data_IF_229598026028
#
_entry.id   IF_229598026028
#
_cell.length_a   1.000
_cell.length_b   1.000
_cell.length_c   1.000
_cell.angle_alpha   90.00
_cell.angle_beta   90.00
_cell.angle_gamma   90.00
#
_symmetry.space_group_name_H-M   'P 1'
#
loop_
_entity.id
_entity.type
_entity.pdbx_description
1 polymer ?
#
# COMPACT_ATOMS: atom_id res chain seq x y z
N UNK A 1 -48.50 -27.64 -24.52
CA UNK A 1 -47.46 -26.48 -24.02
C UNK A 1 -46.40 -26.38 -23.89
N UNK A 2 -45.42 -25.99 -25.00
CA UNK A 2 -44.00 -26.43 -25.16
C UNK A 2 -43.23 -26.32 -24.12
N UNK A 3 -42.49 -27.38 -23.52
CA UNK A 3 -41.42 -27.31 -22.20
C UNK A 3 -40.45 -25.94 -22.45
N UNK A 4 -40.09 -26.05 -23.75
CA UNK A 4 -39.18 -25.01 -24.35
C UNK A 4 -39.61 -23.62 -24.50
N UNK A 5 -41.20 -22.91 -23.99
CA UNK A 5 -41.73 -21.50 -23.97
C UNK A 5 -41.54 -21.32 -22.45
N UNK A 6 -42.04 -22.45 -21.38
CA UNK A 6 -41.18 -22.38 -20.16
C UNK A 6 -39.80 -22.07 -19.84
N UNK A 7 -39.08 -22.80 -20.29
CA UNK A 7 -37.58 -22.61 -19.96
C UNK A 7 -37.00 -21.32 -20.32
N UNK A 8 -37.23 -20.65 -21.42
CA UNK A 8 -37.14 -19.26 -22.22
C UNK A 8 -37.85 -18.07 -21.55
N UNK A 9 -38.79 -18.26 -20.71
CA UNK A 9 -39.53 -17.56 -19.76
C UNK A 9 -39.08 -17.33 -18.46
N UNK A 10 -38.36 -18.18 -18.25
CA UNK A 10 -37.61 -18.64 -16.94
C UNK A 10 -36.25 -17.73 -16.87
N UNK A 11 -35.45 -18.22 -18.19
CA UNK A 11 -34.60 -17.61 -18.56
C UNK A 11 -34.44 -15.86 -18.47
N UNK A 12 -35.63 -15.37 -19.05
CA UNK A 12 -35.96 -14.32 -19.10
C UNK A 12 -36.30 -13.44 -18.14
N UNK A 13 -37.16 -13.82 -17.41
CA UNK A 13 -37.06 -13.88 -15.86
C UNK A 13 -35.85 -13.48 -14.69
N UNK A 14 -34.71 -14.20 -15.24
CA UNK A 14 -33.60 -14.53 -14.29
C UNK A 14 -32.52 -13.08 -15.08
N UNK A 15 -33.01 -13.04 -16.33
CA UNK A 15 -31.96 -11.96 -17.22
C UNK A 15 -32.77 -10.74 -16.51
N UNK A 16 -34.43 -10.95 -16.35
CA UNK A 16 -34.72 -8.91 -16.30
C UNK A 16 -34.66 -8.64 -14.76
N UNK A 17 -34.43 -10.06 -13.89
CA UNK A 17 -33.92 -9.56 -12.21
C UNK A 17 -32.81 -9.28 -11.85
N UNK A 18 -31.61 -8.84 -12.95
CA UNK A 18 -29.98 -8.28 -12.98
C UNK A 18 -30.33 -6.42 -13.02
N UNK A 19 -31.45 -6.03 -12.14
CA UNK A 19 -31.64 -4.84 -12.08
C UNK A 19 -29.91 -4.36 -11.48
N UNK A 20 -29.38 -3.57 -12.57
CA UNK A 20 -27.51 -2.75 -11.97
C UNK A 20 -27.77 -2.43 -10.98
N UNK A 21 -27.44 -2.83 -9.57
CA UNK A 21 -27.70 -2.21 -8.62
C UNK A 21 -27.14 -0.69 -8.33
N UNK A 22 -27.90 -0.01 -8.95
CA UNK A 22 -27.49 1.38 -8.92
C UNK A 22 -26.76 2.00 -7.24
N UNK A 23 -25.73 1.96 -7.42
CA UNK A 23 -24.90 2.60 -6.13
C UNK A 23 -25.22 3.78 -5.54
N UNK A 24 -26.51 3.22 -4.50
CA UNK A 24 -26.67 4.70 -3.79
C UNK A 24 -25.47 5.51 -2.91
N UNK A 25 -25.32 6.73 -3.13
CA UNK A 25 -24.58 7.73 -2.37
C UNK A 25 -24.64 7.74 -1.03
N UNK A 26 -23.73 7.64 0.09
CA UNK A 26 -24.40 7.69 1.29
C UNK A 26 -23.56 8.64 1.84
N UNK A 27 -23.48 9.90 2.09
CA UNK A 27 -23.22 11.19 3.18
C UNK A 27 -23.36 10.92 4.83
N UNK A 28 -21.89 10.77 4.82
CA UNK A 28 -21.52 10.80 6.86
C UNK A 28 -21.02 12.12 7.08
N UNK A 29 -21.84 12.94 8.16
CA UNK A 29 -21.19 14.04 8.65
C UNK A 29 -20.23 13.72 9.21
N UNK A 30 -19.13 14.74 9.04
CA UNK A 30 -17.77 14.21 9.83
C UNK A 30 -16.82 15.41 9.69
N UNK A 31 -15.72 15.52 10.33
CA UNK A 31 -14.80 16.56 10.72
C UNK A 31 -13.92 15.84 9.62
N UNK A 32 -13.04 16.22 9.06
CA UNK A 32 -12.06 15.72 8.43
C UNK A 32 -10.34 16.66 8.49
N UNK A 33 -9.70 16.06 9.36
CA UNK A 33 -8.64 16.39 9.95
C UNK A 33 -7.45 16.44 9.29
N UNK A 34 -6.37 17.06 9.23
CA UNK A 34 -4.97 17.03 8.15
C UNK A 34 -4.33 15.66 9.37
N UNK A 35 -3.56 14.84 8.31
CA UNK A 35 -2.97 13.74 9.20
C UNK A 35 -1.60 14.96 10.28
N UNK A 36 -1.63 15.01 11.61
CA UNK A 36 -0.43 15.59 12.55
C UNK A 36 0.93 15.18 11.89
N UNK A 37 1.61 15.72 11.67
CA UNK A 37 3.31 15.23 11.46
C UNK A 37 3.74 15.56 10.24
N UNK A 38 5.01 14.90 9.37
CA UNK A 38 5.20 14.47 7.66
C UNK A 38 6.21 13.38 8.31
N UNK A 39 5.90 13.35 6.27
CA UNK A 39 7.37 12.20 6.01
C UNK A 39 8.42 12.57 7.19
N UNK A 40 9.18 11.46 7.21
CA UNK A 40 10.89 11.46 7.71
C UNK A 40 11.82 11.63 6.05
N UNK A 41 12.70 11.58 6.33
CA UNK A 41 13.76 12.55 5.14
C UNK A 41 14.70 11.30 4.83
N UNK A 42 14.61 10.00 5.24
CA UNK A 42 15.12 8.79 4.77
C UNK A 42 14.76 8.91 3.43
N UNK A 43 15.90 8.48 2.32
CA UNK A 43 15.22 8.39 0.69
C UNK A 43 14.70 6.95 0.48
N UNK A 44 13.81 7.00 -0.54
CA UNK A 44 13.96 5.57 -1.14
C UNK A 44 13.98 5.92 -2.35
N UNK A 45 14.42 4.74 -2.91
CA UNK A 45 15.11 3.82 -4.08
C UNK A 45 13.47 3.43 -4.67
N UNK A 46 12.93 4.27 -5.44
CA UNK A 46 11.32 3.64 -5.88
C UNK A 46 10.98 3.09 -7.32
N UNK A 47 11.43 2.00 -8.06
CA UNK A 47 11.42 1.41 -8.63
C UNK A 47 10.12 0.96 -9.53
N UNK A 48 9.03 1.55 -9.90
CA UNK A 48 7.64 1.34 -10.58
C UNK A 48 7.54 1.69 -11.59
N UNK A 49 8.32 1.54 -13.14
CA UNK A 49 8.25 2.46 -14.18
C UNK A 49 9.16 1.76 -15.29
N UNK A 50 8.53 1.15 -16.05
CA UNK A 50 7.79 0.74 -16.40
C UNK A 50 6.96 -0.71 -15.31
N UNK A 51 5.52 -0.29 -15.13
CA UNK A 51 4.99 -1.48 -14.03
C UNK A 51 5.08 -2.63 -14.94
N UNK A 52 5.56 -2.48 -16.46
CA UNK A 52 5.00 -3.74 -17.20
C UNK A 52 6.11 -3.86 -18.34
N UNK A 53 7.19 -4.59 -17.65
CA UNK A 53 8.45 -5.17 -18.12
C UNK A 53 8.00 -5.52 -19.41
N UNK A 54 8.33 -5.55 -20.68
CA UNK A 54 8.80 -5.96 -21.65
C UNK A 54 10.23 -6.19 -22.45
N UNK A 55 10.63 -5.40 -22.48
CA UNK A 55 12.12 -5.65 -22.27
C UNK A 55 13.29 -5.28 -22.06
N UNK A 56 14.52 -5.33 -22.14
CA UNK A 56 15.78 -5.92 -21.26
C UNK A 56 16.41 -4.23 -21.13
N UNK A 57 16.96 -4.26 -20.18
CA UNK A 57 17.81 -2.62 -19.55
C UNK A 57 17.33 -2.09 -18.36
N UNK A 58 17.61 -1.08 -18.26
CA UNK A 58 17.58 -0.23 -16.70
C UNK A 58 15.94 0.33 -16.89
N UNK A 59 15.64 -0.46 -15.52
CA UNK A 59 14.22 -0.18 -14.86
C UNK A 59 14.64 1.36 -14.04
N UNK A 60 15.36 1.42 -13.27
CA UNK A 60 15.88 2.68 -12.35
C UNK A 60 17.37 2.71 -12.41
N UNK A 61 18.26 3.87 -11.85
CA UNK A 61 19.94 3.71 -11.76
C UNK A 61 20.05 4.80 -11.09
N UNK A 62 20.45 4.68 -10.26
CA UNK A 62 20.95 5.98 -9.40
C UNK A 62 22.92 6.43 -9.36
N UNK A 63 23.13 5.67 -10.16
CA UNK A 63 25.23 5.53 -10.95
C UNK A 63 25.42 6.93 -11.38
N UNK A 64 25.92 7.05 -11.86
CA UNK A 64 26.47 8.37 -12.21
C UNK A 64 26.52 8.51 -14.08
N UNK A 65 26.12 9.25 -14.06
CA UNK A 65 26.32 8.61 -16.03
C UNK A 65 27.36 9.20 -17.23
N UNK A 66 28.34 9.54 -16.55
CA UNK A 66 30.12 9.43 -16.87
C UNK A 66 30.93 8.12 -17.28
N UNK A 67 31.12 7.67 -18.38
CA UNK A 67 30.97 6.20 -18.66
C UNK A 67 30.27 5.62 -19.28
N UNK A 68 28.92 5.96 -19.71
CA UNK A 68 27.74 5.22 -19.70
C UNK A 68 27.37 5.03 -21.57
N UNK A 69 26.98 4.73 -21.82
CA UNK A 69 26.42 4.12 -23.24
C UNK A 69 25.21 5.22 -23.67
N UNK A 70 24.11 4.67 -22.36
CA UNK A 70 23.02 5.74 -22.43
C UNK A 70 23.17 6.58 -21.01
N UNK A 71 23.80 7.78 -20.85
CA UNK A 71 23.96 9.02 -19.77
C UNK A 71 22.42 9.10 -18.91
N UNK A 72 21.48 9.40 -19.87
CA UNK A 72 20.31 9.82 -19.21
C UNK A 72 19.58 8.83 -18.61
N UNK A 73 20.11 7.86 -18.94
CA UNK A 73 19.42 6.39 -18.22
C UNK A 73 19.81 6.17 -16.31
N UNK A 74 20.53 7.77 -16.05
CA UNK A 74 21.28 7.00 -14.59
C UNK A 74 21.35 8.62 -14.18
N UNK A 75 20.86 8.70 -13.12
CA UNK A 75 20.29 9.77 -12.34
C UNK A 75 21.15 10.09 -11.13
N UNK A 76 22.35 9.73 -10.93
CA UNK A 76 23.35 10.28 -10.05
C UNK A 76 23.20 10.81 -8.86
N UNK A 77 22.26 9.77 -8.19
CA UNK A 77 22.57 10.07 -6.79
C UNK A 77 23.06 8.97 -5.87
N UNK A 78 23.83 9.34 -4.66
CA UNK A 78 24.26 8.11 -4.09
C UNK A 78 23.48 8.41 -2.53
N UNK A 79 23.44 7.07 -2.15
CA UNK A 79 22.64 6.88 -0.75
C UNK A 79 23.70 6.89 0.29
N UNK A 80 23.17 7.22 1.39
CA UNK A 80 24.41 7.71 2.88
C UNK A 80 23.35 6.92 4.08
N UNK A 81 24.04 6.39 5.04
CA UNK A 81 23.33 6.19 6.24
C UNK A 81 21.83 5.20 6.04
N UNK A 82 20.67 5.68 6.30
CA UNK A 82 19.54 5.12 6.21
C UNK A 82 18.77 5.45 4.68
N UNK A 83 18.76 4.27 4.22
CA UNK A 83 17.67 4.27 2.77
C UNK A 83 16.57 2.91 2.64
N UNK A 84 15.86 3.63 1.50
CA UNK A 84 14.96 2.14 1.48
C UNK A 84 14.72 2.23 -0.30
N UNK A 85 14.25 0.40 -0.56
CA UNK A 85 14.51 0.20 -1.87
C UNK A 85 12.95 -0.45 -1.73
N UNK A 86 12.24 0.26 -2.74
CA UNK A 86 10.65 0.01 -3.38
C UNK A 86 11.02 -0.74 -4.88
N UNK A 87 10.38 -1.63 -5.18
CA UNK A 87 10.23 -2.41 -6.32
C UNK A 87 9.22 -3.04 -6.74
N UNK A 88 8.60 -2.50 -7.70
CA UNK A 88 7.61 -3.21 -8.06
C UNK A 88 7.27 -3.42 -9.53
N UNK A 89 7.41 -4.52 -10.50
CA UNK A 89 7.11 -4.90 -11.65
C UNK A 89 6.35 -6.48 -12.45
N UNK A 90 5.74 -6.33 -13.13
CA UNK A 90 5.07 -7.33 -13.97
C UNK A 90 6.09 -7.53 -14.87
N UNK A 91 5.82 -8.88 -15.30
CA UNK A 91 6.84 -9.32 -16.51
C UNK A 91 5.20 -9.43 -17.19
N UNK A 92 5.86 -9.09 -18.43
CA UNK A 92 5.16 -9.38 -19.82
C UNK A 92 5.05 -10.04 -20.69
N UNK A 93 4.82 -11.29 -20.96
CA UNK A 93 5.46 -12.12 -21.78
C UNK A 93 5.71 -11.67 -23.64
N UNK A 94 6.42 -12.18 -24.24
CA UNK A 94 6.84 -11.53 -25.50
C UNK A 94 5.90 -11.99 -26.32
N UNK A 95 6.19 -13.81 -26.42
CA UNK A 95 5.25 -14.73 -26.89
C UNK A 95 4.76 -15.35 -25.72
N UNK A 96 3.30 -16.08 -26.19
CA UNK A 96 2.77 -17.03 -25.23
C UNK A 96 3.28 -18.75 -25.61
N UNK A 97 3.97 -18.67 -27.15
CA UNK A 97 4.42 -19.78 -27.22
C UNK A 97 6.11 -20.00 -26.75
N UNK A 98 6.53 -18.91 -26.48
CA UNK A 98 8.08 -18.97 -25.36
C UNK A 98 8.14 -17.98 -24.53
N UNK A 99 7.92 -18.95 -23.73
CA UNK A 99 7.61 -18.22 -21.98
C UNK A 99 8.90 -18.19 -21.54
N UNK A 100 9.17 -16.95 -21.06
CA UNK A 100 10.61 -16.64 -20.97
C UNK A 100 10.66 -15.75 -18.96
N UNK A 101 11.45 -16.91 -18.06
CA UNK A 101 11.27 -15.72 -16.80
C UNK A 101 12.03 -14.40 -17.34
N UNK A 102 11.63 -13.51 -16.22
CA UNK A 102 12.23 -12.09 -16.34
C UNK A 102 13.08 -12.09 -15.05
N UNK A 103 13.99 -11.62 -14.84
CA UNK A 103 14.54 -11.19 -13.59
C UNK A 103 14.82 -9.92 -13.68
N UNK A 104 14.68 -9.38 -12.16
CA UNK A 104 15.07 -7.97 -11.97
C UNK A 104 16.27 -8.26 -10.76
N UNK A 105 17.36 -7.44 -11.03
CA UNK A 105 18.88 -7.38 -10.58
C UNK A 105 18.74 -6.25 -9.87
N UNK A 106 18.94 -6.54 -8.53
CA UNK A 106 18.93 -5.33 -7.90
C UNK A 106 20.89 -5.29 -7.26
N UNK A 107 21.73 -4.06 -7.65
CA UNK A 107 23.02 -3.85 -7.58
C UNK A 107 23.28 -2.99 -7.02
N UNK A 108 24.50 -2.69 -6.01
CA UNK A 108 24.91 -1.72 -5.28
C UNK A 108 26.38 -1.33 -5.98
N UNK A 109 26.77 -0.08 -5.44
CA UNK A 109 28.22 0.02 -5.56
C UNK A 109 29.02 0.91 -5.28
N UNK A 110 29.88 0.39 -4.56
CA UNK A 110 30.61 1.91 -3.50
C UNK A 110 31.42 2.37 -4.22
N UNK A 111 31.36 4.21 -4.50
CA UNK A 111 31.93 4.97 -5.43
C UNK A 111 33.49 5.29 -4.67
N UNK A 112 33.34 4.83 -3.03
CA UNK A 112 34.67 5.32 -1.93
C UNK A 112 36.06 5.13 -2.92
N UNK A 113 36.60 5.54 -1.89
CA UNK A 113 38.05 4.80 -1.90
C UNK A 113 38.20 3.85 -0.91
N UNK A 114 37.14 3.82 0.37
CA UNK A 114 37.25 2.81 1.09
C UNK A 114 36.08 1.90 1.30
N UNK A 115 36.34 0.65 1.98
CA UNK A 115 35.14 -0.05 1.75
C UNK A 115 33.93 0.36 2.55
N UNK A 116 32.77 -0.05 2.16
CA UNK A 116 31.49 -0.10 2.56
C UNK A 116 31.07 -1.09 2.81
N UNK A 117 30.03 -0.81 3.89
CA UNK A 117 29.08 -2.54 4.83
C UNK A 117 27.61 -1.11 4.57
N UNK A 118 27.09 -2.43 3.79
CA UNK A 118 25.44 -2.27 3.78
C UNK A 118 24.90 -3.42 4.77
N UNK A 119 24.24 -2.85 5.86
CA UNK A 119 23.51 -3.91 6.30
C UNK A 119 21.46 -3.71 5.51
N UNK A 120 21.40 -5.07 5.56
CA UNK A 120 19.92 -5.33 5.61
C UNK A 120 19.16 -5.41 6.35
N UNK A 121 18.37 -4.24 7.11
CA UNK A 121 17.67 -4.11 8.21
C UNK A 121 16.68 -4.75 7.87
N UNK A 122 16.04 -4.93 6.78
CA UNK A 122 14.43 -5.67 6.63
C UNK A 122 14.45 -5.85 4.97
N UNK A 123 14.31 -6.93 4.71
CA UNK A 123 13.82 -7.40 2.73
C UNK A 123 12.79 -8.54 2.89
N UNK A 124 12.12 -8.23 1.77
CA UNK A 124 10.96 -8.91 1.59
C UNK A 124 10.25 -9.18 0.45
N UNK A 125 10.42 -10.03 -0.15
CA UNK A 125 9.84 -10.00 -1.81
C UNK A 125 8.72 -10.65 -2.00
N UNK A 126 7.61 -10.15 -2.79
CA UNK A 126 6.57 -11.39 -2.78
C UNK A 126 6.08 -11.67 -4.66
N UNK A 127 5.71 -12.70 -5.10
CA UNK A 127 5.41 -13.04 -6.67
C UNK A 127 3.67 -12.95 -6.30
N UNK A 128 3.21 -12.85 -7.32
CA UNK A 128 1.43 -12.96 -7.63
C UNK A 128 1.02 -14.27 -7.18
N UNK A 129 2.06 -15.08 -8.07
CA UNK A 129 2.19 -16.89 -8.25
C UNK A 129 2.21 -16.95 -6.67
N UNK A 130 2.90 -16.46 -5.66
CA UNK A 130 3.12 -17.01 -4.39
C UNK A 130 2.35 -16.16 -3.63
N UNK A 131 1.68 -15.34 -3.64
CA UNK A 131 0.31 -14.03 -3.08
C UNK A 131 -0.13 -14.10 -4.26
N UNK A 132 -1.38 -15.03 -4.54
CA UNK A 132 -2.49 -14.43 -6.00
C UNK A 132 -3.67 -13.27 -4.87
N UNK A 133 -4.27 -12.64 -5.97
CA UNK A 133 -5.22 -12.03 -5.54
C UNK A 133 -6.68 -12.43 -5.42
N UNK A 134 -6.63 -13.60 -4.41
CA UNK A 134 -7.81 -13.80 -3.85
C UNK A 134 -8.96 -13.32 -3.41
N UNK A 135 -10.53 -13.91 -3.55
CA UNK A 135 -11.50 -12.75 -2.63
C UNK A 135 -11.13 -13.35 -1.03
N UNK A 136 -11.32 -12.16 -0.61
CA UNK A 136 -11.09 -12.42 1.53
C UNK A 136 -12.59 -11.38 1.75
N UNK A 137 -12.79 -11.81 2.63
CA UNK A 137 -13.97 -10.95 3.74
C UNK A 137 -12.95 -9.46 4.11
N UNK A 138 -14.11 -8.58 3.97
CA UNK A 138 -13.61 -6.91 4.23
C UNK A 138 -12.61 -6.86 5.19
N UNK A 139 -12.90 -7.06 6.25
CA UNK A 139 -12.00 -7.69 7.21
C UNK A 139 -11.59 -8.85 7.69
N UNK A 140 -10.39 -9.52 8.34
CA UNK A 140 -10.22 -10.47 8.43
C UNK A 140 -8.84 -10.70 9.73
N UNK A 141 -8.79 -11.16 10.60
CA UNK A 141 -7.56 -11.38 11.75
C UNK A 141 -7.21 -12.31 10.66
N UNK A 142 -5.70 -11.98 11.31
CA UNK A 142 -4.46 -12.41 10.30
C UNK A 142 -2.96 -12.60 11.33
N UNK A 143 -3.61 -13.49 12.44
CA UNK A 143 -2.68 -13.89 13.22
C UNK A 143 -1.13 -14.49 12.93
N UNK A 144 -1.21 -15.58 11.57
CA UNK A 144 -0.19 -16.10 11.54
C UNK A 144 0.43 -15.67 10.28
N UNK A 145 0.25 -14.45 9.55
CA UNK A 145 0.45 -14.06 8.26
C UNK A 145 0.26 -15.15 7.21
N UNK A 146 -0.81 -15.57 6.94
CA UNK A 146 -1.23 -16.34 6.03
C UNK A 146 -2.53 -15.88 4.94
N UNK A 147 -3.06 -14.71 5.95
CA UNK A 147 -4.56 -13.97 5.23
C UNK A 147 -3.34 -12.89 4.05
N UNK A 148 -3.74 -12.96 3.01
CA UNK A 148 -3.09 -11.58 2.20
C UNK A 148 -3.82 -11.73 0.78
N UNK A 149 -4.23 -10.90 -0.01
CA UNK A 149 -4.16 -10.98 -1.40
C UNK A 149 -3.92 -9.97 -1.69
N UNK A 150 -2.67 -10.12 -3.05
CA UNK A 150 -1.49 -9.60 -3.59
C UNK A 150 -0.52 -9.66 -3.13
N UNK A 151 1.07 -9.79 -4.19
CA UNK A 151 2.24 -9.51 -3.80
C UNK A 151 2.79 -8.72 -3.08
N UNK A 152 1.76 -7.16 -2.91
CA UNK A 152 2.07 -5.79 -2.80
C UNK A 152 1.82 -6.21 -0.98
N UNK A 153 0.41 -6.46 -1.40
CA UNK A 153 -0.37 -6.69 0.60
C UNK A 153 0.46 -7.66 1.07
N UNK A 154 0.80 -8.77 0.52
CA UNK A 154 1.61 -9.82 1.40
C UNK A 154 3.01 -9.15 1.75
N UNK A 155 3.75 -8.23 0.81
CA UNK A 155 4.96 -7.38 1.24
C UNK A 155 4.65 -6.37 2.45
N UNK A 156 3.86 -5.81 2.11
CA UNK A 156 3.65 -5.00 3.41
C UNK A 156 3.03 -5.38 4.80
N UNK A 157 2.83 -6.59 4.05
CA UNK A 157 2.00 -7.46 5.92
C UNK A 157 3.49 -8.23 6.73
N UNK A 158 4.25 -8.73 5.76
CA UNK A 158 5.34 -9.24 6.52
C UNK A 158 6.64 -7.64 6.92
N UNK A 159 6.30 -6.65 6.18
CA UNK A 159 7.34 -5.67 7.08
C UNK A 159 6.69 -4.87 7.92
N UNK A 160 5.47 -4.74 8.27
CA UNK A 160 4.72 -4.21 9.40
C UNK A 160 4.78 -5.53 10.47
N UNK A 161 4.84 -6.56 10.34
CA UNK A 161 5.21 -7.69 11.51
C UNK A 161 6.62 -7.92 12.03
N UNK A 162 7.52 -6.87 11.06
CA UNK A 162 8.98 -7.15 11.12
C UNK A 162 9.40 -8.49 10.76
N UNK A 163 8.94 -8.99 9.92
CA UNK A 163 9.65 -10.17 8.50
C UNK A 163 10.71 -10.14 8.04
N UNK A 164 11.37 -10.81 7.64
CA UNK A 164 11.96 -10.85 6.46
C UNK A 164 12.78 -12.21 5.64
N UNK A 165 12.43 -11.83 4.34
CA UNK A 165 12.76 -13.58 3.62
C UNK A 165 13.97 -13.45 3.64
N UNK A 166 14.65 -15.21 3.95
CA UNK A 166 15.29 -15.89 4.14
C UNK A 166 16.16 -16.03 2.95
N UNK A 167 15.66 -15.11 2.06
CA UNK A 167 16.75 -15.19 0.30
C UNK A 167 17.74 -13.91 0.47
N UNK A 168 17.39 -13.38 1.62
CA UNK A 168 18.35 -12.23 1.54
C UNK A 168 19.50 -12.32 2.59
N UNK A 169 20.51 -11.43 1.87
CA UNK A 169 22.06 -11.50 2.95
C UNK A 169 21.31 -10.60 3.96
N UNK A 170 21.76 -10.56 5.26
CA UNK A 170 21.89 -9.41 6.46
C UNK A 170 22.74 -8.27 6.22
N UNK A 171 23.70 -8.33 5.37
CA UNK A 171 24.79 -7.75 4.96
C UNK A 171 25.54 -7.90 3.62
N UNK A 172 26.16 -6.82 3.21
CA UNK A 172 26.49 -6.47 1.82
C UNK A 172 28.05 -6.00 2.26
N UNK A 173 29.26 -6.61 2.52
CA UNK A 173 30.27 -5.39 2.09
C UNK A 173 30.85 -5.19 0.38
N UNK A 174 31.20 -3.99 0.35
CA UNK A 174 31.50 -3.73 -1.19
C UNK A 174 33.03 -3.15 -0.77
N UNK A 175 33.71 -3.36 -2.02
CA UNK A 175 35.37 -2.68 -1.70
C UNK A 175 35.29 -1.89 -2.52
N UNK A 176 36.40 -0.38 -2.43
CA UNK A 176 36.58 0.27 -2.85
C UNK A 176 36.19 0.02 -4.62
N UNK A 177 35.10 0.89 -5.39
CA UNK A 177 34.80 0.82 -6.46
C UNK A 177 34.05 -0.13 -6.83
N UNK A 178 33.67 -1.56 -5.93
CA UNK A 178 33.39 -2.01 -6.14
C UNK A 178 31.75 -2.45 -6.35
N UNK A 179 31.01 -2.83 -7.74
CA UNK A 179 29.80 -3.19 -8.16
C UNK A 179 29.03 -5.05 -7.75
N UNK A 180 28.31 -4.83 -7.14
CA UNK A 180 28.01 -6.15 -6.46
C UNK A 180 26.45 -6.48 -7.13
N UNK A 181 25.95 -7.48 -7.03
CA UNK A 181 24.59 -7.64 -7.23
C UNK A 181 24.05 -8.04 -5.99
N UNK A 182 22.99 -6.89 -5.40
CA UNK A 182 22.19 -7.52 -4.27
C UNK A 182 21.10 -8.74 -4.22
N UNK A 183 20.44 -8.38 -5.37
CA UNK A 183 19.22 -9.50 -5.74
C UNK A 183 19.14 -9.94 -7.15
N UNK A 184 18.86 -11.19 -7.19
CA UNK A 184 18.26 -11.37 -8.66
C UNK A 184 17.30 -12.00 -8.85
N UNK A 185 15.97 -11.55 -8.75
CA UNK A 185 15.06 -11.66 -8.75
C UNK A 185 14.20 -12.39 -9.74
N UNK A 186 13.72 -13.78 -9.96
CA UNK A 186 12.91 -14.21 -11.07
C UNK A 186 11.57 -13.65 -10.50
N UNK A 187 11.20 -13.61 -12.18
CA UNK A 187 9.21 -13.26 -12.28
C UNK A 187 8.91 -14.23 -13.51
N UNK A 188 8.61 -15.76 -13.28
CA UNK A 188 8.42 -16.62 -14.43
C UNK A 188 7.68 -16.13 -14.90
N UNK A 189 7.84 -16.47 -16.68
CA UNK A 189 6.82 -16.19 -17.40
C UNK A 189 5.47 -17.27 -17.50
N UNK A 190 4.27 -16.14 -16.45
CA UNK A 190 2.65 -16.46 -16.92
C UNK A 190 2.22 -15.52 -16.69
N UNK A 191 1.28 -15.62 -17.17
CA UNK A 191 0.04 -14.70 -17.03
C UNK A 191 -0.13 -13.54 -15.81
N UNK A 192 0.49 -12.04 -15.74
CA UNK A 192 0.08 -11.58 -14.83
C UNK A 192 1.21 -11.58 -14.16
N UNK A 193 2.22 -12.39 -13.96
CA UNK A 193 3.10 -12.51 -12.95
C UNK A 193 3.74 -11.46 -12.48
N UNK A 194 3.68 -10.77 -11.23
CA UNK A 194 4.48 -9.32 -10.78
C UNK A 194 5.21 -9.69 -9.45
N UNK A 195 6.49 -9.03 -9.21
CA UNK A 195 6.94 -9.08 -8.06
C UNK A 195 6.58 -7.90 -7.33
N UNK A 196 6.53 -7.84 -6.29
CA UNK A 196 6.64 -6.94 -5.25
C UNK A 196 7.85 -7.08 -4.37
N UNK A 197 8.63 -5.92 -3.98
CA UNK A 197 9.86 -5.92 -3.13
C UNK A 197 10.27 -4.69 -2.02
N UNK A 198 10.15 -4.60 -1.19
CA UNK A 198 10.61 -3.56 -0.20
C UNK A 198 11.41 -3.91 0.84
N UNK A 199 12.81 -3.30 0.81
CA UNK A 199 13.78 -3.53 2.06
C UNK A 199 14.28 -2.00 2.16
N UNK A 200 14.72 -1.63 3.64
CA UNK A 200 15.41 -1.35 4.50
C UNK A 200 16.63 -1.34 4.70
N UNK A 201 17.49 -0.52 4.55
CA UNK A 201 18.79 -0.53 4.14
C UNK A 201 19.54 0.78 5.19
N UNK A 202 20.60 0.11 5.32
CA UNK A 202 21.84 1.31 6.28
C UNK A 202 22.99 0.86 5.98
N UNK A 203 23.57 1.97 5.41
CA UNK A 203 25.31 2.09 5.02
C UNK A 203 25.72 3.15 5.57
N UNK A 204 27.34 2.57 5.89
CA UNK A 204 27.89 3.19 6.58
C UNK A 204 29.00 4.27 5.91
N UNK A 205 29.02 3.91 4.46
CA UNK A 205 29.40 4.94 3.26
C UNK A 205 28.51 5.37 2.29
N UNK A 206 29.02 5.59 0.92
CA UNK A 206 28.39 5.97 -0.01
C UNK A 206 28.13 5.16 -1.26
N UNK A 207 27.13 4.91 -1.14
CA UNK A 207 26.11 3.65 -2.40
C UNK A 207 25.44 4.11 -3.04
N UNK A 208 25.76 3.70 -4.54
CA UNK A 208 24.74 4.21 -5.24
C UNK A 208 24.03 2.14 -5.84
N UNK A 209 22.66 2.41 -6.43
CA UNK A 209 21.91 1.69 -6.26
C UNK A 209 21.45 1.37 -7.85
N UNK A 210 21.04 0.45 -8.64
CA UNK A 210 20.35 0.19 -10.06
C UNK A 210 19.48 -0.82 -9.73
N UNK A 211 18.36 -0.70 -10.47
CA UNK A 211 17.04 -1.98 -10.65
C UNK A 211 17.20 -2.13 -12.19
N UNK A 212 17.35 -3.23 -12.35
CA UNK A 212 17.46 -3.97 -13.98
C UNK A 212 16.89 -5.18 -14.59
N UNK A 213 16.44 -5.09 -15.64
CA UNK A 213 15.85 -6.15 -16.62
C UNK A 213 16.35 -6.81 -17.31
N UNK A 214 16.39 -8.12 -17.01
CA UNK A 214 16.87 -9.43 -18.03
C UNK A 214 16.17 -10.40 -18.05
N UNK A 215 15.93 -11.01 -19.31
CA UNK A 215 15.17 -12.22 -19.40
C UNK A 215 16.24 -13.39 -19.47
N UNK A 216 15.98 -14.75 -18.50
CA UNK A 216 16.61 -15.90 -18.76
C UNK A 216 17.37 -16.19 -20.02
N UNK A 217 18.24 -16.83 -19.92
CA UNK A 217 19.64 -17.06 -20.65
C UNK A 217 18.94 -18.60 -21.49
N UNK A 218 18.75 -19.32 -22.25
CA UNK A 218 19.10 -20.52 -23.07
C UNK A 218 20.05 -20.70 -23.89
N UNK A 219 20.87 -21.18 -23.61
CA UNK A 219 21.96 -21.94 -24.35
C UNK A 219 21.49 -22.95 -25.10
N UNK A 220 22.01 -22.93 -26.13
CA UNK A 220 21.17 -24.10 -27.21
C UNK A 220 21.19 -25.52 -26.64
N UNK A 221 20.05 -25.70 -26.97
CA UNK A 221 19.53 -27.10 -26.11
C UNK A 221 19.47 -27.23 -24.43
N UNK A 222 19.56 -26.13 -23.96
CA UNK A 222 19.75 -26.26 -22.51
C UNK A 222 18.61 -25.27 -21.83
N UNK A 223 18.38 -25.89 -20.55
CA UNK A 223 17.54 -24.99 -19.47
C UNK A 223 17.32 -23.37 -19.42
N UNK A 224 16.80 -22.75 -18.74
CA UNK A 224 16.89 -21.22 -18.70
C UNK A 224 17.86 -21.22 -17.39
N UNK A 225 18.76 -20.03 -17.65
CA UNK A 225 19.52 -20.17 -16.60
C UNK A 225 19.47 -18.57 -15.99
N UNK A 226 19.54 -18.02 -14.84
CA UNK A 226 19.68 -16.92 -14.53
C UNK A 226 20.84 -15.82 -14.74
N UNK A 227 19.95 -14.54 -15.49
CA UNK A 227 21.60 -13.76 -15.80
C UNK A 227 22.73 -13.75 -14.51
N UNK A 228 23.82 -13.88 -15.55
CA UNK A 228 25.34 -14.21 -14.34
C UNK A 228 25.65 -12.69 -14.04
N UNK A 229 26.20 -11.90 -13.04
CA UNK A 229 27.20 -10.93 -12.85
C UNK A 229 27.49 -9.88 -13.93
N UNK A 230 28.54 -10.95 -14.95
CA UNK A 230 28.67 -9.90 -15.80
C UNK A 230 27.54 -9.69 -16.58
N UNK A 231 26.62 -10.33 -17.24
CA UNK A 231 25.42 -9.91 -17.94
C UNK A 231 24.67 -8.74 -17.17
N UNK A 232 24.79 -8.91 -15.84
CA UNK A 232 24.01 -7.65 -15.34
C UNK A 232 24.99 -5.61 -15.25
N UNK A 233 26.01 -6.41 -15.29
CA UNK A 233 27.53 -5.15 -15.39
C UNK A 233 27.27 -4.65 -16.87
N UNK A 234 26.96 -5.85 -17.87
CA UNK A 234 26.89 -4.91 -19.28
C UNK A 234 25.96 -4.17 -19.62
N UNK A 235 24.22 -4.74 -18.74
CA UNK A 235 23.16 -3.61 -18.84
C UNK A 235 23.40 -2.58 -18.20
N UNK A 236 24.06 -2.78 -17.08
CA UNK A 236 24.38 -1.28 -16.38
C UNK A 236 25.31 -0.27 -17.29
N UNK A 237 26.10 -0.51 -17.93
CA UNK A 237 26.76 -0.09 -18.81
C UNK A 237 26.85 0.18 -19.95
N UNK A 238 25.58 -0.38 -20.83
CA UNK A 238 25.49 -0.32 -22.08
C UNK A 238 23.94 -0.36 -22.33
N UNK A 239 23.02 -0.64 -21.45
CA UNK A 239 21.75 -0.53 -21.57
C UNK A 239 21.30 0.81 -21.40
N UNK A 240 19.52 0.96 -22.31
CA UNK A 240 19.29 2.29 -22.03
C UNK A 240 17.83 1.80 -21.16
N UNK A 241 16.90 2.93 -21.03
CA UNK A 241 15.98 2.42 -20.01
C UNK A 241 15.02 1.77 -20.85
N UNK A 242 14.13 0.70 -20.08
CA UNK A 242 13.20 -0.40 -20.27
C UNK A 242 12.29 0.48 -21.07
N UNK A 243 11.69 -0.17 -22.05
CA UNK A 243 10.65 0.44 -23.49
C UNK A 243 9.69 -0.87 -22.94
N UNK A 244 8.47 -0.71 -23.56
CA UNK A 244 7.72 0.85 -23.92
C UNK A 244 7.75 1.60 -22.19
N UNK A 245 8.10 2.95 -22.33
CA UNK A 245 7.99 3.83 -20.88
C UNK A 245 6.46 3.41 -20.57
N UNK A 246 6.18 3.73 -19.62
CA UNK A 246 4.72 3.98 -18.97
C UNK A 246 3.94 6.20 -19.88
N UNK A 247 2.74 6.01 -19.20
CA UNK A 247 1.99 7.39 -19.86
C UNK A 247 2.86 8.06 -18.83
N UNK A 248 3.47 9.85 -19.46
CA UNK A 248 3.97 10.67 -18.55
C UNK A 248 2.89 11.35 -17.85
N UNK A 249 3.69 12.02 -16.92
CA UNK A 249 2.41 12.51 -16.17
C UNK A 249 2.26 13.91 -16.65
N UNK A 250 0.75 14.36 -16.20
CA UNK A 250 0.76 15.57 -15.91
C UNK A 250 1.52 16.97 -14.96
N UNK A 251 2.54 17.70 -16.26
CA UNK A 251 3.62 18.46 -15.73
C UNK A 251 2.70 19.66 -14.41
N UNK A 252 3.81 19.79 -13.37
CA UNK A 252 3.28 20.66 -12.34
C UNK A 252 2.55 21.90 -12.77
N UNK A 253 1.57 22.57 -12.07
CA UNK A 253 1.01 23.52 -12.75
C UNK A 253 -0.17 23.77 -13.51
N UNK A 254 0.16 22.53 -14.68
CA UNK A 254 -1.02 22.28 -15.64
C UNK A 254 -2.35 22.19 -15.24
N UNK A 255 -3.33 23.09 -15.76
CA UNK A 255 -4.94 23.04 -15.66
C UNK A 255 -5.47 22.17 -16.54
N UNK A 256 -6.80 21.62 -16.37
CA UNK A 256 -7.59 21.44 -17.51
C UNK A 256 -7.11 19.49 -17.85
N UNK A 257 -8.07 19.05 -18.39
CA UNK A 257 -8.05 17.57 -18.56
C UNK A 257 -7.85 16.68 -17.57
N UNK A 258 -7.60 15.19 -17.92
CA UNK A 258 -7.89 14.21 -16.98
C UNK A 258 -6.20 14.26 -16.23
N UNK A 259 -6.01 14.44 -14.74
CA UNK A 259 -4.73 14.58 -14.22
C UNK A 259 -3.88 12.94 -14.35
N UNK A 260 -3.01 13.25 -14.45
CA UNK A 260 -2.08 11.74 -14.98
C UNK A 260 -0.77 12.00 -13.95
N UNK A 261 -1.06 10.99 -12.76
CA UNK A 261 0.13 10.88 -12.37
C UNK A 261 1.04 10.45 -12.56
N UNK A 262 1.36 9.56 -13.37
CA UNK A 262 2.60 8.84 -13.82
C UNK A 262 2.73 7.33 -13.28
N UNK A 263 3.93 6.66 -13.15
CA UNK A 263 4.62 5.84 -12.17
C UNK A 263 5.84 6.19 -12.04
N UNK A 264 6.27 5.32 -11.08
CA UNK A 264 7.52 6.43 -10.05
C UNK A 264 8.56 5.67 -10.61
N UNK A 265 9.69 6.28 -11.11
CA UNK A 265 10.81 5.85 -11.02
C UNK A 265 12.13 6.56 -10.46
N UNK A 266 12.70 6.99 -9.13
CA UNK A 266 13.43 7.95 -8.61
C UNK A 266 14.01 7.17 -8.09
N UNK A 267 14.36 8.49 -6.94
CA UNK A 267 14.57 8.32 -5.53
C UNK A 267 13.43 9.55 -5.12
N UNK A 268 12.99 9.14 -3.87
CA UNK A 268 11.55 10.01 -3.51
C UNK A 268 12.19 9.92 -1.95
N UNK A 269 12.05 11.16 -0.95
CA UNK A 269 12.17 12.00 0.15
C UNK A 269 10.82 11.12 1.55
N UNK A 270 11.30 9.97 1.89
CA UNK A 270 10.51 10.06 3.29
C UNK A 270 9.67 8.14 2.73
N UNK A 271 10.35 7.42 4.15
CA UNK A 271 10.18 5.87 4.19
C UNK A 271 8.94 5.82 5.38
N UNK A 272 8.84 7.19 6.23
CA UNK A 272 7.91 6.76 7.56
C UNK A 272 7.13 8.05 7.49
N UNK A 273 6.14 7.90 7.70
CA UNK A 273 4.98 9.28 8.74
C UNK A 273 4.86 8.59 10.47
N UNK A 274 5.46 9.48 11.07
CA UNK A 274 5.25 9.08 12.43
C UNK A 274 4.74 9.93 13.16
N UNK A 275 3.82 9.81 13.47
CA UNK A 275 3.08 10.70 14.57
C UNK A 275 2.17 10.37 15.56
N UNK A 276 1.90 11.21 16.68
CA UNK A 276 1.16 11.68 17.63
C UNK A 276 -0.02 12.13 17.22
N UNK A 277 -1.29 11.43 17.00
CA UNK A 277 -2.46 12.07 16.86
C UNK A 277 -3.28 12.91 18.01
N UNK A 278 -3.27 13.90 18.44
CA UNK A 278 -3.40 14.68 19.68
C UNK A 278 -4.53 16.09 18.82
N UNK A 279 -5.28 16.58 20.26
CA UNK A 279 -5.33 17.69 20.17
C UNK A 279 -4.70 19.15 20.18
N UNK A 280 -4.58 20.12 19.27
CA UNK A 280 -4.10 20.95 19.26
C UNK A 280 -3.11 21.10 20.76
N UNK A 281 -1.94 21.45 20.80
CA UNK A 281 -1.44 21.69 22.42
C UNK A 281 -1.90 21.06 23.43
N UNK A 282 -2.09 20.02 22.83
CA UNK A 282 -2.67 18.78 24.38
C UNK A 282 -1.41 17.63 24.09
N UNK A 283 -1.41 16.51 25.10
CA UNK A 283 -1.09 15.15 25.13
C UNK A 283 -1.72 13.85 24.83
N UNK A 284 -3.00 14.38 24.78
CA UNK A 284 -4.09 13.62 24.38
C UNK A 284 -4.88 13.78 23.10
N UNK A 285 -5.75 12.79 22.78
CA UNK A 285 -6.80 13.33 21.54
C UNK A 285 -7.68 12.87 22.14
N UNK A 286 -8.78 13.89 22.06
CA UNK A 286 -10.25 13.51 22.98
C UNK A 286 -11.13 12.96 21.55
N UNK A 287 -11.78 11.67 22.30
CA UNK A 287 -12.82 11.23 21.83
C UNK A 287 -13.87 11.98 21.13
N UNK A 288 -14.47 12.26 19.72
CA UNK A 288 -15.50 12.90 19.42
C UNK A 288 -17.00 12.32 20.41
N UNK A 289 -17.71 13.65 20.44
CA UNK A 289 -19.00 13.25 20.96
C UNK A 289 -20.10 12.33 20.83
N UNK A 290 -20.72 11.64 21.82
CA UNK A 290 -21.83 10.50 21.09
C UNK A 290 -22.77 10.86 19.92
N UNK A 291 -22.24 9.87 18.82
CA UNK A 291 -22.94 9.53 17.47
C UNK A 291 -22.41 10.10 16.19
N UNK A 292 -20.98 11.34 16.90
CA UNK A 292 -19.84 11.61 15.96
C UNK A 292 -18.84 11.15 15.66
N UNK A 293 -18.29 11.73 14.42
CA UNK A 293 -16.71 10.82 14.18
C UNK A 293 -16.19 12.14 13.43
N UNK A 294 -14.78 11.42 13.43
CA UNK A 294 -13.72 12.89 12.92
C UNK A 294 -12.52 11.70 12.01
N UNK A 295 -12.07 11.89 11.12
CA UNK A 295 -11.66 11.27 10.35
C UNK A 295 -9.63 11.85 9.96
N UNK A 296 -9.06 11.03 9.45
CA UNK A 296 -7.63 11.54 9.26
C UNK A 296 -7.17 11.13 7.75
N UNK A 297 -6.97 11.51 6.52
CA UNK A 297 -6.85 11.02 5.46
C UNK A 297 -5.52 10.47 5.47
N UNK A 298 -5.24 9.58 4.84
CA UNK A 298 -3.81 8.28 4.96
C UNK A 298 -3.72 7.89 3.09
N UNK A 299 -1.87 8.86 3.07
CA UNK A 299 -1.84 9.05 1.66
C UNK A 299 -2.44 9.79 0.54
N UNK A 300 -2.74 10.74 1.26
CA UNK A 300 -3.36 12.04 0.38
C UNK A 300 -2.78 12.48 -0.93
N UNK A 301 -3.22 12.67 -1.87
CA UNK A 301 -2.99 13.14 -3.18
C UNK A 301 -3.42 14.26 -3.34
N UNK A 302 -2.68 14.96 -4.87
CA UNK A 302 -2.91 16.31 -5.32
C UNK A 302 -4.44 16.36 -5.89
N UNK A 303 -4.78 15.28 -6.04
CA UNK A 303 -7.05 15.29 -6.38
C UNK A 303 -7.78 14.13 -5.24
N UNK A 304 -7.42 14.54 -4.22
CA UNK A 304 -7.40 13.69 -3.11
C UNK A 304 -7.28 13.97 -1.46
N UNK A 305 -7.38 14.97 -1.62
CA UNK A 305 -6.86 15.78 -0.27
C UNK A 305 -8.26 15.71 0.90
N UNK A 306 -9.44 15.16 0.10
CA UNK A 306 -10.45 15.78 1.45
C UNK A 306 -11.14 16.53 1.73
N UNK A 307 -10.88 17.45 1.25
CA UNK A 307 -10.71 19.17 2.35
C UNK A 307 -9.58 19.56 3.29
N UNK A 308 -9.00 18.70 3.36
CA UNK A 308 -7.52 19.09 4.29
C UNK A 308 -6.64 19.90 3.27
N UNK A 309 -6.37 20.21 1.77
CA UNK A 309 -5.47 20.66 1.27
C UNK A 309 -4.05 20.22 1.30
N UNK A 310 -3.94 18.53 2.01
CA UNK A 310 -3.20 18.21 2.74
C UNK A 310 -2.63 17.12 1.29
N UNK A 311 -1.45 17.01 0.78
CA UNK A 311 -0.59 16.23 0.01
C UNK A 311 0.06 15.77 0.96
N UNK A 312 -0.14 14.39 0.98
CA UNK A 312 1.09 13.17 1.93
C UNK A 312 2.18 12.47 1.03
N UNK A 313 1.59 12.60 -0.57
CA UNK A 313 2.61 12.10 -1.57
C UNK A 313 4.39 12.26 -1.34
N UNK A 314 4.98 11.42 -1.19
CA UNK A 314 6.73 12.13 -0.62
C UNK A 314 6.61 13.05 -2.10
N UNK A 315 8.05 13.79 -2.00
CA UNK A 315 8.72 14.24 -3.06
C UNK A 315 9.75 13.74 -3.87
N UNK A 316 10.00 14.10 -5.11
CA UNK A 316 11.18 13.31 -5.61
C UNK A 316 12.28 13.98 -5.57
N UNK A 317 13.22 13.74 -5.55
CA UNK A 317 14.78 14.22 -5.33
C UNK A 317 15.45 13.82 -6.16
N UNK A 318 15.10 12.90 -7.35
CA UNK A 318 15.66 12.82 -8.62
C UNK A 318 14.52 11.98 -9.41
N UNK A 319 14.53 11.84 -10.61
CA UNK A 319 12.99 11.09 -11.27
C UNK A 319 13.66 11.26 -12.88
N UNK A 320 13.22 10.01 -13.48
CA UNK A 320 13.24 10.66 -15.03
C UNK A 320 12.30 11.44 -15.26
N UNK A 321 12.16 11.98 -16.61
CA UNK A 321 11.43 12.67 -17.14
C UNK A 321 10.33 12.86 -17.20
N UNK A 322 9.59 11.54 -17.55
CA UNK A 322 9.05 10.93 -17.91
C UNK A 322 8.15 10.18 -17.04
N UNK A 323 8.74 10.02 -15.66
CA UNK A 323 8.01 9.76 -14.66
C UNK A 323 7.25 10.52 -13.80
N UNK A 324 6.64 10.33 -12.82
CA UNK A 324 5.78 10.81 -11.27
C UNK A 324 7.09 11.53 -10.95
N UNK A 325 6.18 13.05 -10.62
CA UNK A 325 6.37 14.23 -9.98
C UNK A 325 6.68 13.97 -8.34
N UNK A 326 6.26 13.04 -7.93
CA UNK A 326 5.54 12.46 -6.44
C UNK A 326 5.52 11.12 -6.47
N UNK A 327 5.69 10.42 -5.08
CA UNK A 327 5.87 8.92 -5.28
C UNK A 327 4.16 8.93 -4.99
N UNK A 328 2.98 8.97 -5.63
CA UNK A 328 1.92 9.06 -5.37
C UNK A 328 1.55 7.54 -4.88
N UNK A 329 0.85 7.46 -4.17
CA UNK A 329 0.06 6.34 -3.22
C UNK A 329 1.08 6.23 -1.97
N UNK A 330 2.37 6.62 -2.17
CA UNK A 330 3.43 6.34 -0.84
C UNK A 330 3.76 4.62 -0.93
N UNK A 331 3.62 4.28 -1.57
CA UNK A 331 3.82 2.25 -2.03
C UNK A 331 4.92 2.44 -1.04
N UNK A 332 4.96 1.22 0.12
CA UNK A 332 6.09 1.22 1.23
C UNK A 332 6.69 1.77 2.09
N UNK A 333 5.80 3.38 1.91
CA UNK A 333 6.16 4.19 2.79
C UNK A 333 4.82 3.59 3.89
N UNK A 334 5.87 3.25 5.79
CA UNK A 334 4.98 2.96 6.90
C UNK A 334 4.28 4.41 7.59
N UNK A 335 3.03 4.29 7.79
CA UNK A 335 2.40 4.73 8.88
C UNK A 335 2.36 4.73 10.22
N UNK A 336 3.12 5.27 11.30
CA UNK A 336 2.96 4.65 12.37
C UNK A 336 2.43 5.96 13.27
N UNK A 337 0.94 5.63 13.82
CA UNK A 337 0.61 6.33 14.11
C UNK A 337 -0.01 5.93 15.21
N UNK A 338 0.11 6.74 16.85
CA UNK A 338 -0.14 6.75 18.57
C UNK A 338 -1.50 7.93 17.91
N UNK A 339 -2.56 7.33 18.86
CA UNK A 339 -3.89 7.90 19.34
C UNK A 339 -4.10 7.40 20.91
N UNK A 340 -3.85 8.62 21.73
CA UNK A 340 -3.83 9.00 23.22
C UNK A 340 -5.26 9.22 23.32
N UNK A 341 -6.07 9.07 23.12
CA UNK A 341 -7.80 8.73 23.56
C UNK A 341 -8.20 9.23 24.70
N UNK A 342 -8.97 10.20 24.99
CA UNK A 342 -9.42 10.56 26.17
C UNK A 342 -11.21 10.50 26.23
N UNK A 343 -11.91 10.30 27.22
CA UNK A 343 -13.02 10.53 27.24
C UNK A 343 -13.17 11.81 28.31
N UNK A 344 -13.62 13.10 27.51
CA UNK A 344 -13.68 14.00 28.82
C UNK A 344 -15.37 14.71 28.76
N UNK A 345 -16.15 14.02 28.50
CA UNK A 345 -17.35 13.73 28.81
C UNK A 345 -17.98 13.20 30.52
N UNK A 346 -18.77 13.57 31.03
CA UNK A 346 -19.15 12.67 32.47
C UNK A 346 -20.06 10.90 32.22
N UNK A 347 -19.99 10.32 30.85
CA UNK A 347 -21.09 9.32 31.09
C UNK A 347 -19.49 8.12 29.86
N UNK A 348 -19.89 7.33 30.22
CA UNK A 348 -18.76 6.38 29.36
C UNK A 348 -19.06 6.03 28.28
N UNK A 349 -17.89 6.22 27.70
CA UNK A 349 -18.40 6.31 25.90
C UNK A 349 -17.84 4.50 25.30
N UNK A 350 -18.37 4.64 24.60
CA UNK A 350 -17.82 3.59 23.49
C UNK A 350 -17.03 3.84 22.34
N UNK A 351 -16.09 4.31 21.89
CA UNK A 351 -15.15 4.75 21.09
C UNK A 351 -14.34 3.28 19.95
N UNK A 352 -14.73 3.68 18.60
CA UNK A 352 -14.60 3.14 17.96
C UNK A 352 -13.43 3.01 16.72
N UNK A 353 -12.16 2.73 16.46
CA UNK A 353 -11.40 2.90 14.97
C UNK A 353 -11.70 2.23 13.98
N UNK A 354 -12.05 3.02 12.76
CA UNK A 354 -11.74 2.51 11.12
C UNK A 354 -11.38 2.72 10.65
N UNK A 355 -10.78 1.94 9.70
CA UNK A 355 -10.30 1.74 8.23
C UNK A 355 -11.45 1.98 7.22
N UNK A 356 -11.54 2.87 6.36
CA UNK A 356 -12.23 2.93 5.37
C UNK A 356 -11.63 3.99 4.00
N UNK A 357 -12.55 3.34 2.80
CA UNK A 357 -11.98 3.95 1.34
C UNK A 357 -13.20 5.22 0.97
N UNK A 358 -13.43 5.91 1.33
CA UNK A 358 -14.29 6.75 0.71
C UNK A 358 -14.47 7.29 -0.63
N UNK A 359 -15.04 8.16 -0.87
CA UNK A 359 -14.91 8.38 -2.33
C UNK A 359 -14.02 9.37 -2.39
N UNK A 360 -12.83 9.93 -3.46
CA UNK A 360 -12.26 10.35 -3.81
C UNK A 360 -12.87 11.89 -4.30
N UNK A 361 -12.37 12.92 -3.24
CA UNK A 361 -12.46 13.83 -3.32
C UNK A 361 -11.46 14.93 -3.24
N UNK A 362 -11.61 16.23 -3.42
CA UNK A 362 -10.30 17.17 -3.35
C UNK A 362 -11.12 18.92 -2.87
N UNK A 363 -12.57 18.91 -2.88
CA UNK A 363 -12.87 19.89 -2.38
C UNK A 363 -14.21 19.27 -1.80
N UNK A 364 -14.61 19.27 -0.16
CA UNK A 364 -16.26 19.20 -0.11
C UNK A 364 -16.92 19.97 -0.05
N UNK A 365 -18.35 20.09 -0.56
CA UNK A 365 -19.33 20.25 -0.87
C UNK A 365 -19.56 20.63 0.68
N UNK A 366 -19.85 19.44 2.05
CA UNK A 366 -20.10 19.47 3.09
C UNK A 366 -19.06 19.21 4.07
N UNK A 367 -18.98 19.17 5.64
CA UNK A 367 -17.98 18.54 6.06
C UNK A 367 -18.23 17.38 6.10
N UNK A 368 -18.18 16.02 5.80
CA UNK A 368 -18.02 14.83 5.92
C UNK A 368 -17.41 13.79 4.50
N UNK A 369 -18.09 12.70 4.84
CA UNK A 369 -17.55 11.86 3.48
C UNK A 369 -18.63 11.35 2.64
N UNK A 370 -18.19 10.59 1.77
CA UNK A 370 -18.80 10.17 1.03
C UNK A 370 -18.66 8.53 0.78
N UNK A 371 -19.13 7.40 0.59
CA UNK A 371 -19.34 6.41 0.79
C UNK A 371 -20.72 5.99 -0.43
N UNK A 372 -20.35 5.00 -1.01
CA UNK A 372 -21.36 3.98 -1.92
C UNK A 372 -21.96 2.50 -1.27
N UNK A 373 -23.10 2.00 -1.28
CA UNK A 373 -24.28 1.56 -1.08
C UNK A 373 -24.74 0.62 -2.06
N UNK A 374 -24.61 -0.76 -2.77
CA UNK A 374 -23.45 -1.26 -1.91
C UNK A 374 -21.85 -0.50 -2.57
N UNK A 375 -20.60 -0.60 -2.54
CA UNK A 375 -19.22 -0.02 -2.95
C UNK A 375 -19.03 -0.40 -3.91
N UNK A 376 -18.63 0.02 -4.96
CA UNK A 376 -18.20 -0.14 -6.40
C UNK A 376 -17.48 -1.61 -6.62
N UNK A 377 -17.39 -2.26 -7.33
CA UNK A 377 -16.62 -4.02 -7.50
C UNK A 377 -15.31 -3.57 -7.51
N UNK A 378 -14.68 -2.17 -8.25
CA UNK A 378 -13.37 -2.56 -7.62
C UNK A 378 -12.37 -2.37 -6.71
N UNK A 379 -11.57 -3.51 -6.10
CA UNK A 379 -10.77 -3.22 -5.18
C UNK A 379 -10.15 -1.91 -4.90
N UNK A 380 -9.85 -1.10 -3.79
CA UNK A 380 -9.04 0.24 -3.79
C UNK A 380 -7.96 -0.13 -2.68
N UNK A 381 -8.14 -0.95 -1.67
CA UNK A 381 -7.52 -1.30 -0.67
C UNK A 381 -7.27 -2.64 -0.43
N UNK A 382 -5.99 -3.39 -0.15
CA UNK A 382 -5.58 -4.59 0.26
C UNK A 382 -4.53 -4.73 1.08
N UNK A 383 -4.62 -4.64 2.35
CA UNK A 383 -3.45 -4.98 3.24
C UNK A 383 -3.52 -5.17 4.29
N UNK A 384 -2.72 -5.54 5.39
CA UNK A 384 -2.30 -5.69 6.92
C UNK A 384 -2.31 -4.73 7.85
N UNK A 385 -3.19 -4.18 8.53
CA UNK A 385 -3.08 -3.15 9.64
C UNK A 385 -2.15 -4.08 10.94
N UNK A 386 -1.68 -3.12 11.59
CA UNK A 386 -1.03 -3.69 13.07
C UNK A 386 -1.53 -2.88 14.27
N UNK A 387 -2.77 -3.61 15.28
CA UNK A 387 -3.26 -2.64 16.20
C UNK A 387 -2.60 -2.87 17.49
N UNK A 388 -1.69 -2.02 18.66
CA UNK A 388 -1.55 -2.20 19.64
C UNK A 388 -2.31 -1.57 20.71
N UNK A 389 -2.59 -2.24 21.53
CA UNK A 389 -3.77 -1.58 22.67
C UNK A 389 -3.80 -1.91 23.93
N UNK A 390 -4.43 -1.30 24.69
CA UNK A 390 -4.47 -2.72 26.18
C UNK A 390 -6.52 -2.57 25.74
N UNK A 391 -7.09 -3.38 25.95
CA UNK A 391 -8.44 -4.24 25.79
C UNK A 391 -9.07 -3.12 27.81
N UNK A 392 -10.49 -3.36 27.43
CA UNK A 392 -11.85 -2.88 28.78
C UNK A 392 -10.90 -3.64 30.02
N UNK A 393 -10.47 -5.02 29.61
CA UNK A 393 -9.75 -5.23 31.04
C UNK A 393 -8.43 -5.39 31.45
N UNK A 394 -7.79 -4.28 31.00
CA UNK A 394 -6.47 -4.13 30.62
C UNK A 394 -5.52 -4.63 30.34
N UNK A 395 -5.70 -5.77 29.49
CA UNK A 395 -4.76 -6.55 28.68
C UNK A 395 -4.17 -6.21 27.50
N UNK A 396 -2.92 -5.83 27.43
CA UNK A 396 -2.32 -6.00 26.17
C UNK A 396 -2.99 -6.39 24.96
N UNK A 397 -2.84 -5.97 24.47
CA UNK A 397 -3.22 -6.52 22.56
C UNK A 397 -2.85 -6.39 21.41
N UNK A 398 -2.13 -7.05 21.06
CA UNK A 398 -1.55 -6.97 19.41
C UNK A 398 -2.18 -7.53 18.43
N UNK A 399 -2.98 -7.00 17.16
CA UNK A 399 -4.01 -7.19 16.13
C UNK A 399 -3.27 -7.23 15.23
N UNK A 400 -3.43 -7.73 13.85
CA UNK A 400 -2.62 -8.28 12.93
C UNK A 400 -4.57 -8.35 11.87
N UNK A 401 -4.99 -7.21 11.44
CA UNK A 401 -6.22 -7.19 10.41
C UNK A 401 -5.36 -7.26 9.09
N UNK A 402 -6.01 -8.07 8.34
CA UNK A 402 -5.76 -7.92 7.04
C UNK A 402 -7.50 -7.36 6.48
N UNK A 403 -7.63 -6.06 5.51
CA UNK A 403 -8.21 -5.41 5.04
C UNK A 403 -8.27 -5.45 3.45
N UNK A 404 -9.89 -5.56 2.98
CA UNK A 404 -10.06 -5.89 1.42
C UNK A 404 -11.03 -4.66 1.44
N UNK A 405 -11.05 -3.65 0.71
CA UNK A 405 -12.06 -2.47 0.69
C UNK A 405 -12.22 -2.25 -0.75
N UNK A 406 -13.31 -1.92 -1.23
CA UNK A 406 -13.33 -1.97 -2.70
C UNK A 406 -13.80 -0.24 -2.30
N UNK A 407 -14.21 0.92 -3.60
CA UNK A 407 -14.17 1.99 -3.60
C UNK A 407 -15.58 2.62 -3.21
N UNK A 408 -15.21 3.11 -2.19
CA UNK A 408 -16.87 3.61 -1.83
C UNK A 408 -16.80 3.32 -0.78
N UNK A 409 -16.00 1.90 0.17
CA UNK A 409 -16.80 1.38 1.17
C UNK A 409 -16.12 1.41 2.56
N UNK A 410 -17.55 1.80 3.08
CA UNK A 410 -17.37 1.99 4.19
C UNK A 410 -16.59 0.96 5.68
N UNK A 411 -16.10 1.29 6.32
CA UNK A 411 -14.94 0.34 7.35
C UNK A 411 -15.96 0.16 8.20
N UNK A 412 -15.69 -1.62 8.64
CA UNK A 412 -15.92 -1.95 9.75
C UNK A 412 -15.22 -1.59 11.45
N UNK A 413 -15.38 -1.43 12.28
CA UNK A 413 -14.59 -1.01 13.37
C UNK A 413 -13.45 -2.01 13.37
N UNK A 414 -12.13 -2.10 13.98
CA UNK A 414 -10.54 -2.31 13.47
C UNK A 414 -10.79 -2.96 15.40
N UNK A 415 -10.89 -2.19 16.29
CA UNK A 415 -11.42 -2.16 17.69
C UNK A 415 -12.41 -1.05 18.11
N UNK A 416 -12.92 -1.34 19.54
CA UNK A 416 -13.66 -0.81 19.79
C UNK A 416 -13.72 -0.57 21.37
N UNK A 417 -13.42 0.31 22.06
CA UNK A 417 -12.78 0.32 23.51
C UNK A 417 -14.21 1.35 24.13
N UNK A 418 -14.14 0.44 25.51
CA UNK A 418 -14.84 1.00 26.42
C UNK A 418 -14.02 2.52 27.00
N UNK A 419 -14.66 3.81 27.50
CA UNK A 419 -13.85 4.57 28.31
C UNK A 419 -14.58 5.11 28.97
N UNK A 420 -14.71 5.02 30.71
CA UNK A 420 -15.31 5.44 31.34
C UNK A 420 -15.06 7.28 31.20
N UNK A 421 -15.41 7.87 31.99
CA UNK A 421 -15.76 9.53 32.62
C UNK A 421 -13.89 9.54 32.76
N UNK A 422 -13.64 11.04 32.32
CA UNK A 422 -12.16 10.80 32.40
C UNK A 422 -11.39 9.93 31.66
N UNK A 423 -11.74 8.76 31.19
CA UNK A 423 -10.64 7.40 31.11
C UNK A 423 -9.62 7.57 29.87
N UNK A 424 -8.55 7.38 30.23
CA UNK A 424 -7.46 6.86 28.84
C UNK A 424 -7.28 5.94 28.44
N UNK A 425 -6.98 5.50 26.65
CA UNK A 425 -6.38 4.93 26.08
C UNK A 425 -5.61 5.12 25.16
N UNK A 426 -4.82 4.25 25.22
CA UNK A 426 -3.91 4.72 23.67
C UNK A 426 -3.83 3.37 22.84
N UNK A 427 -4.18 3.79 21.59
CA UNK A 427 -3.72 2.39 20.06
C UNK A 427 -3.07 3.13 19.93
N UNK A 428 -2.18 2.61 19.12
CA UNK A 428 -1.14 2.64 18.10
C UNK A 428 -1.40 1.80 16.96
N UNK A 429 -1.49 2.46 15.46
CA UNK A 429 -1.82 2.02 14.27
C UNK A 429 -0.67 1.64 13.52
N UNK A 430 -0.45 1.07 13.16
CA UNK A 430 0.72 0.71 12.06
C UNK A 430 0.25 0.53 10.99
N UNK A 431 0.49 0.48 9.01
CA UNK A 431 0.42 0.13 8.30
C UNK A 431 1.74 0.98 7.32
N UNK A 432 2.17 -0.40 6.67
CA UNK A 432 2.73 -0.32 5.26
C UNK A 432 1.96 -0.29 4.02
N UNK A 433 2.08 1.23 2.95
CA UNK A 433 0.73 1.35 2.71
C UNK A 433 1.77 0.44 1.19
N UNK A 434 0.35 -0.36 0.88
CA UNK A 434 0.69 -2.00 0.17
C UNK A 434 0.75 -1.14 -1.38
N UNK A 435 1.19 -1.82 -2.58
CA UNK A 435 1.42 -1.47 -3.70
C UNK A 435 -0.50 -2.05 -4.46
N UNK A 436 -1.02 -2.91 -4.20
CA UNK A 436 -2.29 -3.12 -4.41
C UNK A 436 -3.13 -2.07 -4.15
N UNK A 437 -2.88 -0.90 -3.33
CA UNK A 437 -4.45 -0.03 -2.90
C UNK A 437 -4.44 1.25 -3.43
N UNK A 438 -5.20 1.70 -3.98
CA UNK A 438 -5.39 3.17 -4.83
C UNK A 438 -5.67 4.13 -3.66
N UNK A 439 -5.07 5.07 -3.66
CA UNK A 439 -5.18 5.95 -2.03
C UNK A 439 -6.64 7.00 -2.89
N UNK A 440 -6.76 7.89 -1.77
CA UNK A 440 -6.42 7.51 -0.21
C UNK A 440 -7.45 6.52 0.33
N UNK A 441 -7.42 6.51 1.71
CA UNK A 441 -7.75 5.87 2.64
C UNK A 441 -7.98 7.02 3.89
N UNK A 442 -9.25 6.61 4.87
CA UNK A 442 -8.95 7.07 6.00
C UNK A 442 -9.31 6.78 7.32
N UNK A 443 -8.82 6.98 8.55
CA UNK A 443 -8.66 6.75 9.69
C UNK A 443 -9.62 7.52 10.43
N UNK A 444 -10.51 7.11 10.93
CA UNK A 444 -11.33 6.96 11.57
C UNK A 444 -11.72 7.05 12.76
N UNK A 445 -12.17 8.11 13.78
CA UNK A 445 -12.36 7.70 15.45
C UNK A 445 -13.75 8.11 14.99
N UNK A 446 -14.66 7.24 16.55
CA UNK A 446 -16.04 7.36 16.22
C UNK A 446 -16.99 7.36 17.60
N UNK A 447 -17.50 7.92 17.98
CA UNK A 447 -17.83 7.64 19.28
C UNK A 447 -19.56 7.00 18.85
N UNK A 448 -19.91 6.02 19.62
CA UNK A 448 -21.26 5.46 19.95
C UNK A 448 -22.13 6.15 19.80
N UNK A 449 -23.57 6.42 19.42
CA UNK A 449 -24.67 7.13 19.81
C UNK A 449 -25.00 6.42 21.24
N UNK A 450 -25.39 7.58 21.81
CA UNK A 450 -26.17 7.12 23.19
C UNK A 450 -27.63 6.43 23.02
N UNK A 451 -27.32 4.93 23.67
CA UNK A 451 -29.12 4.47 23.71
C UNK A 451 -29.95 5.30 24.31
N UNK A 452 -30.89 5.43 23.89
CA UNK A 452 -31.79 6.21 24.75
C UNK A 452 -32.13 5.86 25.76
N UNK A 453 -32.27 6.22 27.05
CA UNK A 453 -32.71 5.74 28.46
C UNK A 453 -34.12 5.86 27.87
N UNK A 454 -34.37 4.23 27.75
CA UNK A 454 -35.71 3.48 28.39
C UNK A 454 -36.02 2.96 27.02
N UNK A 455 -35.78 2.13 26.61
CA UNK A 455 -36.21 0.82 25.48
C UNK A 455 -35.84 -0.58 26.75
N UNK A 456 -37.55 -0.70 27.24
CA UNK A 456 -37.00 -2.13 28.32
C UNK A 456 -38.04 -2.79 27.10
N UNK A 457 -36.65 -4.17 27.20
CA UNK A 457 -37.00 -4.94 26.00
C UNK A 457 -38.55 -5.53 26.33
N UNK A 458 -38.97 -5.13 25.05
CA UNK A 458 -40.53 -6.15 24.52
C UNK A 458 -40.20 -7.39 25.30
N UNK A 459 -40.72 -8.19 26.15
CA UNK A 459 -40.63 -9.36 26.39
C UNK A 459 -41.86 -10.05 25.30
N UNK A 460 -41.05 -10.76 24.51
CA UNK A 460 -41.68 -11.69 23.68
C UNK A 460 -42.61 -12.61 24.30
N UNK A 461 -44.12 -12.60 23.50
CA UNK A 461 -45.14 -13.23 24.12
C UNK A 461 -44.26 -15.16 24.23
N UNK A 462 -45.02 -15.26 24.90
CA UNK A 462 -44.73 -16.86 24.96
C UNK A 462 -45.87 -17.69 24.38
N UNK A 463 -45.56 -18.20 23.55
CA UNK A 463 -46.27 -19.05 22.56
C UNK A 463 -46.61 -20.63 22.95
N UNK A 464 -47.89 -20.59 24.31
CA UNK A 464 -47.89 -22.20 24.44
C UNK A 464 -48.78 -22.69 22.99
N UNK A 465 -47.39 -23.71 22.73
CA UNK A 465 -48.16 -24.86 22.03
C UNK A 465 -49.15 -25.73 22.79
N UNK A 466 -49.97 -25.76 22.49
CA UNK A 466 -51.37 -26.73 23.06
C UNK A 466 -51.05 -28.25 22.33
N UNK A 467 -50.41 -29.25 22.90
CA UNK A 467 -50.43 -30.55 22.48
C UNK A 467 -52.03 -31.22 22.32
N UNK A 468 -53.06 -31.01 21.40
CA UNK A 468 -54.33 -31.99 21.29
C UNK A 468 -53.89 -33.39 20.50
N UNK A 469 -54.11 -34.47 21.85
CA UNK A 469 -53.89 -35.90 21.40
C UNK A 469 -54.55 -36.24 20.12
#
# INVERSE_FOLDING_TARGET
MNILALLMAQASFLLANQEALVNREIFQPQEIRPLPGQLDRVPMFNSNSPEKVQSEGILLSTFPPQGKQFPAAHLNFAFSGRFNIFAHHVARVKSPQDPQTLYLGLLLKNPSAQPAKVLILRAVSHLTTNAPFINLPAKQEDRRNRVYAGPGSRTAGDVVRGESSLAFPTKVDLQPGETKVLASLPIPASALNGRTTLMRLWTNGSVYAASLALFARRPPGGQERSPTTAEWQAVLQQGDLVKPRDRSPTPPGQSGGTFIYGRVAGVSQGSQWQSTLNDGGSSVLTIPTPGQAFSYPIASLNTGTLGTNQIQSAPMLVRYPDTAYRSHGNYGVEYDLTLPLQNRSEQTQRVSLLFQTPLKENKLAQSGLRFLQPPDRPVFFRGTVRLQYQDDQGKKQIRYIHLVQQRGQRGQPLVTLTLPPGGQRSVSFNLVYPADATPPQVLTIQTAANSPVGSTPLSAPHLRFQANH
#
